data_IF_614868558152
#
_entry.id   IF_614868558152
#
_cell.length_a   1.000
_cell.length_b   1.000
_cell.length_c   1.000
_cell.angle_alpha   90.00
_cell.angle_beta   90.00
_cell.angle_gamma   90.00
#
_symmetry.space_group_name_H-M   'P 1'
#
loop_
_entity.id
_entity.type
_entity.pdbx_description
1 polymer ?
#
# COMPACT_ATOMS: atom_id res chain seq x y z
N UNK A 1 -10.30 16.83 20.65
CA UNK A 1 -10.52 17.10 19.75
C UNK A 1 -9.87 16.94 18.18
N UNK A 2 -9.40 15.55 17.30
CA UNK A 2 -8.88 15.33 16.53
C UNK A 2 -9.14 16.76 15.19
N UNK A 3 -7.95 17.25 15.07
CA UNK A 3 -8.23 18.39 13.74
C UNK A 3 -8.09 17.62 12.65
N UNK A 4 -9.23 17.92 11.73
CA UNK A 4 -8.92 17.74 10.35
C UNK A 4 -8.37 18.63 9.42
N UNK A 5 -7.26 18.40 8.54
CA UNK A 5 -6.44 19.22 8.27
C UNK A 5 -7.07 20.07 7.10
N UNK A 6 -7.74 19.31 6.11
CA UNK A 6 -8.35 19.14 5.10
C UNK A 6 -10.08 19.78 5.17
N UNK A 7 -10.50 19.41 6.08
CA UNK A 7 -11.87 20.93 6.14
C UNK A 7 -10.87 22.07 7.22
N UNK A 8 -10.14 21.86 7.83
CA UNK A 8 -9.76 23.31 7.98
C UNK A 8 -8.74 24.46 6.62
N UNK A 9 -8.71 23.85 5.84
CA UNK A 9 -7.82 23.94 4.06
C UNK A 9 -9.74 24.10 3.62
N UNK A 10 -10.27 23.62 3.31
CA UNK A 10 -11.64 23.78 3.07
C UNK A 10 -12.63 24.95 3.29
N UNK A 11 -12.37 25.32 5.08
CA UNK A 11 -12.82 26.38 5.62
C UNK A 11 -12.32 27.85 5.32
N UNK A 12 -10.85 27.26 5.17
CA UNK A 12 -10.51 28.91 5.24
C UNK A 12 -9.14 28.60 3.68
N UNK A 13 -9.21 28.35 2.84
CA UNK A 13 -8.13 28.27 1.52
C UNK A 13 -7.77 29.44 1.55
N UNK A 14 -8.04 30.75 1.45
CA UNK A 14 -7.07 31.55 1.64
C UNK A 14 -6.14 31.94 2.74
N UNK A 15 -5.87 31.02 3.92
CA UNK A 15 -5.01 30.96 4.65
C UNK A 15 -3.87 29.98 4.71
N UNK A 16 -2.32 30.40 4.74
CA UNK A 16 -1.56 29.61 4.57
C UNK A 16 -0.73 29.71 6.29
N UNK A 17 -1.48 28.91 7.23
CA UNK A 17 -0.79 29.00 8.60
C UNK A 17 -0.46 27.21 9.08
N UNK A 18 0.00 27.11 10.36
CA UNK A 18 0.29 25.89 10.62
C UNK A 18 -0.85 25.14 10.40
N UNK A 19 -0.53 23.50 9.48
CA UNK A 19 -1.55 22.47 9.59
C UNK A 19 -0.80 21.02 10.13
N UNK A 20 -0.97 20.53 11.08
CA UNK A 20 -1.00 19.26 11.20
C UNK A 20 -1.69 18.39 11.64
N UNK A 21 -1.58 17.15 11.38
CA UNK A 21 -2.66 15.91 12.41
C UNK A 21 -2.47 15.63 13.44
N UNK A 22 -3.40 16.16 14.15
CA UNK A 22 -3.62 15.63 15.13
C UNK A 22 -4.86 14.93 15.92
N UNK A 23 -4.10 13.78 16.31
CA UNK A 23 -4.69 12.39 16.70
C UNK A 23 -5.29 12.42 18.05
N UNK A 24 -6.10 12.49 18.85
CA UNK A 24 -6.30 11.99 20.29
C UNK A 24 -6.60 10.62 20.48
N UNK A 25 -5.53 9.72 21.16
CA UNK A 25 -5.73 8.02 21.55
C UNK A 25 -6.40 7.81 22.48
N UNK A 26 -7.04 7.21 22.97
CA UNK A 26 -7.52 6.51 24.53
C UNK A 26 -7.66 5.05 24.45
N UNK A 27 -7.18 4.55 25.80
CA UNK A 27 -7.16 2.87 25.63
C UNK A 27 -8.67 2.24 25.27
N UNK A 28 -8.64 1.69 24.50
CA UNK A 28 -9.67 0.67 24.03
C UNK A 28 -10.69 0.63 25.47
N UNK A 29 -12.16 0.79 25.06
CA UNK A 29 -13.12 1.13 26.03
C UNK A 29 -13.22 -1.00 26.42
N UNK A 30 -13.19 -1.83 25.85
CA UNK A 30 -12.63 -2.92 26.39
C UNK A 30 -11.97 -3.61 26.98
N UNK A 31 -10.61 -2.41 26.84
CA UNK A 31 -9.54 -3.21 27.30
C UNK A 31 -9.56 -2.97 29.25
N UNK A 32 -9.34 -4.13 29.89
CA UNK A 32 -9.84 -4.46 31.14
C UNK A 32 -8.38 -4.31 31.83
N UNK A 33 -7.37 -3.91 31.50
CA UNK A 33 -6.37 -3.53 32.33
C UNK A 33 -6.41 -2.47 33.01
N UNK A 34 -6.74 -1.46 32.15
CA UNK A 34 -7.04 0.08 33.10
C UNK A 34 -8.70 0.03 33.65
N UNK A 35 -8.54 0.94 35.09
CA UNK A 35 -9.61 1.38 35.31
C UNK A 35 -10.51 2.18 34.20
N UNK A 36 -12.03 1.87 33.97
CA UNK A 36 -12.68 3.51 33.01
C UNK A 36 -12.61 4.53 33.80
N UNK A 37 -12.82 4.72 34.54
CA UNK A 37 -12.04 5.99 35.51
C UNK A 37 -10.90 6.90 35.36
N UNK A 38 -9.95 6.16 34.73
CA UNK A 38 -8.67 6.52 34.59
C UNK A 38 -8.41 6.60 33.10
N UNK A 39 -8.61 5.89 32.03
CA UNK A 39 -8.85 5.60 30.95
C UNK A 39 -8.69 7.63 30.54
N UNK A 40 -9.82 8.30 30.76
CA UNK A 40 -9.87 9.50 30.04
C UNK A 40 -8.42 10.55 30.46
N UNK A 41 -7.77 10.03 31.37
CA UNK A 41 -6.38 10.43 32.24
C UNK A 41 -5.16 9.72 31.06
N UNK A 42 -5.57 8.75 30.46
CA UNK A 42 -4.16 8.13 29.72
C UNK A 42 -4.12 8.45 28.41
N UNK A 43 -4.81 9.80 27.90
CA UNK A 43 -4.75 9.98 26.48
C UNK A 43 -4.05 10.39 25.79
N UNK A 44 -3.32 10.10 24.75
CA UNK A 44 -2.25 10.05 24.10
C UNK A 44 -2.46 11.04 22.54
N UNK A 45 -1.32 11.82 22.72
CA UNK A 45 -1.92 13.04 21.23
C UNK A 45 -1.03 12.37 20.21
N UNK A 46 -1.30 11.80 19.12
CA UNK A 46 -0.13 11.38 18.07
C UNK A 46 -0.24 12.51 16.83
N UNK A 47 0.69 13.03 16.51
CA UNK A 47 0.57 14.15 16.16
C UNK A 47 1.27 13.50 14.39
N UNK A 48 0.53 14.17 13.59
CA UNK A 48 1.57 13.54 12.01
C UNK A 48 1.76 14.97 11.25
N UNK A 49 3.15 14.86 10.78
CA UNK A 49 3.77 15.72 10.09
C UNK A 49 4.57 15.34 9.08
N UNK A 50 4.38 16.08 7.67
CA UNK A 50 5.46 16.32 6.77
C UNK A 50 6.79 16.85 7.60
N UNK A 51 8.08 16.48 7.13
CA UNK A 51 9.34 17.30 7.39
C UNK A 51 9.16 18.75 7.01
N UNK A 52 8.53 19.23 6.07
CA UNK A 52 8.64 20.88 6.09
C UNK A 52 7.48 21.68 7.17
N UNK A 53 6.49 20.47 7.17
CA UNK A 53 5.71 21.01 8.49
C UNK A 53 5.98 20.82 9.75
N UNK A 54 7.33 20.23 9.87
CA UNK A 54 7.81 20.05 11.24
C UNK A 54 8.84 21.43 11.65
N UNK A 55 9.62 21.46 10.09
CA UNK A 55 10.36 22.66 10.71
C UNK A 55 9.74 23.84 10.23
N UNK A 56 8.62 24.13 9.67
CA UNK A 56 7.52 25.44 10.27
C UNK A 56 7.30 25.37 11.44
N UNK A 57 6.61 24.37 12.33
CA UNK A 57 6.65 23.80 13.48
C UNK A 57 7.41 24.49 14.69
N UNK A 58 8.90 24.27 14.53
CA UNK A 58 9.73 24.48 14.97
C UNK A 58 10.06 26.00 14.94
N UNK A 59 9.76 26.78 14.06
CA UNK A 59 10.62 28.36 13.15
C UNK A 59 9.00 28.71 14.45
N UNK A 60 8.23 28.55 13.72
CA UNK A 60 6.93 28.93 14.62
C UNK A 60 6.32 29.04 15.98
N UNK A 61 6.75 27.94 16.42
CA UNK A 61 5.77 27.83 17.54
C UNK A 61 6.45 28.63 19.11
N UNK A 62 7.60 28.79 19.11
CA UNK A 62 8.10 29.44 20.21
C UNK A 62 8.24 31.03 20.15
N UNK A 63 8.17 31.29 18.51
CA UNK A 63 8.44 32.70 18.35
C UNK A 63 6.71 33.74 18.16
N UNK A 64 6.00 33.02 17.53
CA UNK A 64 4.88 33.93 17.40
C UNK A 64 3.46 33.24 17.44
N UNK A 65 3.49 31.74 18.02
CA UNK A 65 2.12 30.97 18.84
C UNK A 65 2.31 31.46 19.79
N UNK A 66 3.33 31.62 20.83
CA UNK A 66 2.81 32.15 21.84
C UNK A 66 3.77 32.75 22.70
N UNK A 67 4.72 33.36 21.76
CA UNK A 67 5.82 33.80 21.47
C UNK A 67 5.66 35.57 21.65
N UNK A 68 6.68 36.52 21.40
CA UNK A 68 7.00 37.78 22.15
C UNK A 68 5.92 38.64 20.26
N UNK A 69 6.48 37.86 19.12
CA UNK A 69 5.65 38.12 18.26
C UNK A 69 4.67 38.13 17.58
N UNK A 70 3.69 37.33 18.35
CA UNK A 70 2.53 36.90 17.90
C UNK A 70 1.50 37.81 17.19
N UNK A 71 1.25 38.83 17.44
CA UNK A 71 0.93 40.00 16.86
C UNK A 71 1.66 40.99 15.87
N UNK A 72 3.07 40.49 15.70
CA UNK A 72 3.70 41.44 14.65
C UNK A 72 3.20 40.75 12.89
N UNK A 73 2.39 41.61 12.34
CA UNK A 73 2.07 41.80 10.85
C UNK A 73 3.22 41.73 10.50
N UNK A 74 4.32 42.16 10.31
CA UNK A 74 5.34 41.63 9.08
C UNK A 74 5.75 40.09 9.26
N UNK A 75 6.44 39.97 10.63
CA UNK A 75 6.53 38.70 10.80
C UNK A 75 5.63 37.50 10.40
N UNK A 76 4.25 37.70 10.72
CA UNK A 76 3.08 36.89 10.41
C UNK A 76 2.92 36.77 8.69
N UNK A 77 2.99 37.72 8.37
CA UNK A 77 3.15 38.00 6.79
C UNK A 77 4.28 36.78 6.35
N UNK A 78 5.54 37.06 6.36
CA UNK A 78 6.52 36.25 5.92
C UNK A 78 6.53 35.16 6.65
N UNK A 79 5.83 34.36 7.44
CA UNK A 79 5.44 33.15 7.74
C UNK A 79 4.56 32.36 7.05
N UNK A 80 3.55 33.11 7.14
CA UNK A 80 2.82 32.66 5.84
C UNK A 80 3.19 32.99 4.54
N UNK A 81 4.01 33.41 3.94
CA UNK A 81 4.64 33.23 2.76
C UNK A 81 5.31 32.31 2.95
N UNK A 82 6.23 31.68 3.64
CA UNK A 82 7.08 30.37 3.89
C UNK A 82 5.93 29.47 4.25
N UNK A 83 4.74 29.45 4.44
CA UNK A 83 3.45 28.72 4.31
C UNK A 83 4.01 27.75 2.78
N UNK A 84 3.23 29.57 2.55
CA UNK A 84 2.79 28.66 0.94
C UNK A 84 4.10 27.97 0.18
N UNK A 85 5.27 28.42 0.48
CA UNK A 85 6.50 28.00 -0.13
C UNK A 85 6.11 26.48 0.15
N UNK A 86 6.15 26.16 1.80
CA UNK A 86 6.41 24.43 1.57
C UNK A 86 5.36 23.76 1.49
N UNK A 87 3.82 24.60 1.44
CA UNK A 87 3.01 23.51 0.69
C UNK A 87 3.27 23.34 -0.29
N UNK A 88 3.83 24.45 -1.55
CA UNK A 88 3.80 24.23 -2.77
C UNK A 88 5.04 23.54 -3.10
N UNK A 89 6.19 23.50 -1.95
CA UNK A 89 7.21 22.66 -2.30
C UNK A 89 6.83 20.87 -2.00
N UNK A 90 5.80 20.32 -0.96
CA UNK A 90 5.64 19.26 -0.16
C UNK A 90 4.52 18.69 -1.78
N UNK A 91 3.74 19.60 -2.38
CA UNK A 91 3.03 19.46 -3.84
C UNK A 91 4.35 18.67 -4.92
N UNK A 92 5.29 19.37 -5.04
CA UNK A 92 6.19 19.02 -5.48
C UNK A 92 7.35 17.52 -5.16
N UNK A 93 7.14 17.19 -4.07
CA UNK A 93 7.52 16.06 -3.39
C UNK A 93 6.31 15.20 -3.59
N UNK A 94 5.46 15.25 -3.33
CA UNK A 94 3.82 14.47 -4.13
C UNK A 94 4.53 13.83 -5.33
N UNK A 95 4.35 14.93 -6.18
CA UNK A 95 4.29 14.47 -7.71
C UNK A 95 5.65 13.50 -7.94
N UNK A 96 6.81 13.90 -7.35
CA UNK A 96 8.27 13.11 -7.15
C UNK A 96 7.91 11.71 -6.72
N UNK A 97 7.07 11.62 -5.80
CA UNK A 97 7.31 10.67 -4.86
C UNK A 97 5.85 9.43 -6.52
N UNK A 98 5.21 10.38 -6.46
CA UNK A 98 4.21 9.72 -7.57
C UNK A 98 4.73 8.91 -9.26
N UNK A 99 5.46 9.59 -9.60
CA UNK A 99 6.82 9.48 -10.41
C UNK A 99 8.24 8.72 -10.27
N UNK A 100 8.46 8.59 -8.86
CA UNK A 100 9.15 7.64 -8.72
C UNK A 100 8.41 6.03 -7.92
N UNK A 101 7.11 6.35 -7.66
CA UNK A 101 6.21 5.04 -7.59
C UNK A 101 5.88 4.36 -8.95
N UNK A 102 6.44 4.94 -9.81
CA UNK A 102 6.11 3.92 -11.44
C UNK A 102 5.41 2.13 -10.63
N UNK A 103 4.95 2.45 -11.82
CA UNK A 103 4.04 1.20 -11.93
C UNK A 103 5.07 -0.09 -12.42
N UNK A 104 6.15 0.03 -12.05
CA UNK A 104 7.49 -0.95 -12.06
C UNK A 104 7.37 -0.90 -10.64
N UNK A 105 7.83 -0.39 -9.58
CA UNK A 105 8.13 -0.38 -8.17
C UNK A 105 7.39 -0.94 -7.35
N UNK A 106 5.46 -0.88 -7.99
CA UNK A 106 4.89 -0.98 -7.37
C UNK A 106 4.68 -3.12 -7.68
N UNK A 107 4.61 -3.47 -8.78
CA UNK A 107 4.89 -4.53 -9.56
C UNK A 107 6.19 -5.39 -9.08
N UNK A 108 7.66 -4.54 -9.34
CA UNK A 108 8.55 -4.97 -8.62
C UNK A 108 8.43 -5.12 -6.81
N UNK A 109 8.20 -4.37 -6.32
CA UNK A 109 7.55 -4.71 -4.95
C UNK A 109 6.70 -6.03 -4.22
N UNK A 110 5.48 -6.22 -5.34
CA UNK A 110 4.70 -6.99 -5.70
C UNK A 110 5.67 -8.10 -6.13
N UNK A 111 6.30 -8.62 -6.86
CA UNK A 111 7.04 -10.11 -7.24
C UNK A 111 7.86 -10.28 -6.48
N UNK A 112 8.62 -9.50 -5.50
CA UNK A 112 9.29 -9.70 -4.65
C UNK A 112 8.76 -10.42 -3.68
N UNK A 113 7.33 -9.86 -3.20
CA UNK A 113 6.41 -10.57 -2.30
C UNK A 113 5.80 -12.18 -2.66
N UNK A 114 5.37 -12.35 -3.75
CA UNK A 114 5.11 -13.33 -4.47
C UNK A 114 6.33 -14.28 -4.56
N UNK A 115 7.41 -13.90 -4.98
CA UNK A 115 8.53 -14.43 -4.70
C UNK A 115 8.98 -15.57 -3.55
N UNK A 116 8.63 -14.68 -2.12
CA UNK A 116 9.27 -15.04 -1.28
C UNK A 116 7.94 -16.09 -0.25
N UNK A 117 6.96 -15.63 -1.36
CA UNK A 117 5.50 -16.73 -0.57
C UNK A 117 5.86 -17.85 -1.52
N UNK A 118 6.18 -17.85 -2.85
CA UNK A 118 6.27 -19.03 -3.54
C UNK A 118 7.42 -20.20 -2.97
N UNK A 119 8.72 -19.06 -2.36
CA UNK A 119 9.56 -20.17 -2.01
C UNK A 119 9.21 -20.89 -0.57
N UNK A 120 8.26 -20.76 0.14
CA UNK A 120 7.35 -21.64 1.05
C UNK A 120 7.19 -22.63 0.32
N UNK A 121 6.97 -23.19 -0.78
CA UNK A 121 6.76 -24.56 -1.57
C UNK A 121 7.57 -24.71 -1.90
N UNK A 122 8.71 -23.89 -2.48
CA UNK A 122 9.99 -24.30 -3.20
C UNK A 122 10.94 -23.30 -3.18
N UNK A 123 11.43 -24.01 -2.01
CA UNK A 123 12.67 -22.97 -1.72
C UNK A 123 13.88 -22.78 -2.51
N UNK A 124 14.30 -23.62 -3.11
CA UNK A 124 15.36 -23.68 -4.11
C UNK A 124 15.11 -22.46 -5.55
N UNK A 125 13.82 -21.93 -5.25
CA UNK A 125 14.07 -21.06 -6.22
C UNK A 125 14.92 -19.76 -6.34
N UNK A 126 15.38 -19.57 -7.66
CA UNK A 126 16.52 -18.65 -7.59
C UNK A 126 15.57 -17.19 -8.05
N UNK A 127 16.02 -16.12 -7.79
CA UNK A 127 15.18 -15.21 -9.05
C UNK A 127 16.13 -14.47 -10.25
N UNK A 128 16.79 -15.41 -10.51
CA UNK A 128 17.78 -15.26 -11.47
C UNK A 128 17.01 -16.46 -13.04
N UNK A 129 16.31 -17.19 -12.16
CA UNK A 129 15.04 -18.07 -13.14
C UNK A 129 14.09 -17.62 -12.89
N UNK A 130 13.71 -16.61 -12.98
CA UNK A 130 12.03 -15.41 -13.22
C UNK A 130 12.27 -15.54 -14.44
N UNK A 131 11.28 -15.78 -15.11
CA UNK A 131 10.98 -15.65 -16.51
C UNK A 131 10.05 -14.22 -16.79
N UNK A 132 10.48 -12.80 -16.63
CA UNK A 132 10.35 -12.22 -16.98
C UNK A 132 9.43 -11.48 -17.94
N UNK A 133 9.09 -12.36 -18.89
CA UNK A 133 7.78 -12.41 -20.22
C UNK A 133 6.84 -12.79 -19.33
N UNK A 134 6.92 -13.97 -18.97
CA UNK A 134 5.05 -14.93 -18.17
C UNK A 134 4.80 -13.82 -17.03
N UNK A 135 5.89 -13.36 -16.31
CA UNK A 135 5.54 -12.60 -15.36
C UNK A 135 4.88 -11.03 -15.47
N UNK A 136 5.45 -10.24 -16.50
CA UNK A 136 4.67 -8.78 -17.22
C UNK A 136 3.72 -9.19 -17.79
N UNK A 137 3.10 -10.63 -18.60
CA UNK A 137 2.00 -11.17 -19.16
C UNK A 137 0.97 -11.37 -17.88
N UNK A 138 1.45 -12.02 -17.00
CA UNK A 138 0.06 -12.57 -15.88
C UNK A 138 0.17 -11.38 -15.31
N UNK A 139 0.75 -10.01 -15.05
CA UNK A 139 0.64 -8.87 -14.49
C UNK A 139 -0.36 -7.99 -15.15
N UNK A 140 -0.63 -8.08 -16.10
CA UNK A 140 -1.48 -7.43 -17.13
C UNK A 140 -3.10 -7.78 -16.73
N UNK A 141 -3.00 -8.52 -15.93
CA UNK A 141 -4.62 -9.21 -15.56
C UNK A 141 -4.98 -8.04 -14.39
N UNK A 142 -3.55 -7.31 -13.40
CA UNK A 142 -3.43 -6.85 -12.34
C UNK A 142 -4.47 -5.27 -12.67
N UNK A 143 -3.97 -4.88 -13.95
CA UNK A 143 -4.76 -3.71 -14.92
C UNK A 143 -6.08 -3.97 -15.05
N UNK A 144 -6.48 -4.95 -15.19
CA UNK A 144 -7.63 -5.06 -15.02
C UNK A 144 -8.66 -5.60 -13.84
N UNK A 145 -8.17 -6.03 -13.18
CA UNK A 145 -8.28 -6.36 -11.67
C UNK A 145 -7.71 -6.13 -10.70
N UNK A 146 -7.24 -4.99 -9.70
CA UNK A 146 -6.67 -4.87 -8.93
C UNK A 146 -6.35 -5.93 -7.66
N UNK A 147 -5.66 -6.34 -7.66
CA UNK A 147 -5.42 -7.53 -5.86
C UNK A 147 -4.27 -6.39 -5.37
N UNK A 148 -4.74 -6.47 -3.90
CA UNK A 148 -3.87 -6.08 -3.09
C UNK A 148 -2.96 -7.56 -2.52
N UNK A 149 -1.95 -6.95 -2.43
CA UNK A 149 -1.12 -7.86 -1.91
C UNK A 149 -1.54 -8.58 -1.10
N UNK A 150 -2.40 -7.97 0.65
CA UNK A 150 -2.76 -8.84 1.54
C UNK A 150 -3.39 -10.16 1.16
N UNK A 151 -3.96 -9.84 0.26
CA UNK A 151 -5.38 -10.52 -0.12
C UNK A 151 -4.81 -11.95 -0.77
N UNK A 152 -3.43 -11.65 -1.57
CA UNK A 152 -2.83 -12.96 -2.11
C UNK A 152 -2.24 -13.62 -1.10
N UNK A 153 -1.86 -13.24 -0.11
CA UNK A 153 -1.18 -13.63 1.17
C UNK A 153 -2.07 -14.49 1.65
N UNK A 154 -3.37 -14.04 2.31
CA UNK A 154 -4.58 -14.64 2.20
C UNK A 154 -5.12 -15.88 1.70
N UNK A 155 -5.23 -15.61 0.61
CA UNK A 155 -5.20 -16.64 -0.05
C UNK A 155 -4.28 -17.89 -0.44
N UNK A 156 -2.88 -17.71 -0.36
CA UNK A 156 -1.57 -18.42 -0.60
C UNK A 156 -1.81 -18.73 1.05
N UNK A 157 -1.92 -18.79 1.91
CA UNK A 157 -1.72 -19.42 3.39
C UNK A 157 -3.15 -20.16 3.91
N UNK A 158 -4.13 -19.62 2.88
CA UNK A 158 -5.79 -20.51 3.52
C UNK A 158 -5.62 -21.72 2.47
N UNK A 159 -4.59 -22.20 1.08
CA UNK A 159 -4.94 -22.88 0.16
C UNK A 159 -3.17 -23.39 0.41
N UNK A 160 -2.56 -23.00 1.08
CA UNK A 160 -1.40 -24.24 1.61
C UNK A 160 -1.36 -25.25 1.12
N UNK A 161 -1.66 -26.11 1.26
CA UNK A 161 -2.35 -27.67 0.86
C UNK A 161 -2.27 -28.12 -0.29
N UNK A 162 -2.95 -27.68 -0.60
CA UNK A 162 -3.55 -27.60 -2.25
C UNK A 162 -2.07 -26.76 -3.06
N UNK A 163 -1.95 -25.82 -3.19
CA UNK A 163 -0.37 -25.15 -3.37
C UNK A 163 0.72 -26.25 -3.71
N UNK A 164 0.95 -26.36 -2.24
CA UNK A 164 1.81 -27.44 -1.86
C UNK A 164 2.05 -28.39 -2.86
N UNK A 165 1.29 -29.23 -3.13
CA UNK A 165 0.79 -30.37 -3.64
C UNK A 165 0.58 -29.99 -5.47
N UNK A 166 0.26 -29.04 -5.89
CA UNK A 166 0.51 -28.38 -7.46
C UNK A 166 1.80 -28.10 -7.64
N UNK A 167 2.85 -27.23 -6.58
CA UNK A 167 3.75 -26.37 -6.84
C UNK A 167 5.08 -27.35 -6.97
N UNK A 168 5.12 -28.41 -6.00
CA UNK A 168 6.28 -29.18 -5.70
C UNK A 168 6.99 -30.12 -6.77
N UNK A 169 5.82 -30.52 -8.03
CA UNK A 169 6.48 -31.44 -8.71
C UNK A 169 6.48 -30.67 -10.20
N UNK A 170 6.50 -29.00 -9.66
CA UNK A 170 7.24 -28.48 -11.18
C UNK A 170 6.76 -29.01 -12.55
N UNK A 171 5.54 -29.17 -12.60
CA UNK A 171 5.27 -30.15 -13.44
C UNK A 171 4.91 -29.08 -15.09
N UNK A 172 5.01 -27.60 -15.15
CA UNK A 172 4.55 -26.92 -15.87
C UNK A 172 5.82 -25.62 -15.75
N UNK A 173 6.16 -24.97 -16.93
CA UNK A 173 6.61 -23.92 -17.14
C UNK A 173 6.49 -22.36 -16.24
N UNK A 174 4.95 -22.66 -16.37
CA UNK A 174 4.09 -21.63 -15.66
C UNK A 174 4.40 -21.99 -14.08
N UNK A 175 4.05 -22.97 -13.56
CA UNK A 175 3.91 -23.28 -12.13
C UNK A 175 5.02 -23.23 -11.23
N UNK A 176 6.40 -23.51 -12.29
CA UNK A 176 7.62 -23.01 -11.53
C UNK A 176 7.87 -21.84 -11.23
N UNK A 177 7.12 -20.55 -11.82
CA UNK A 177 7.36 -19.95 -11.65
C UNK A 177 6.35 -18.72 -10.72
N UNK A 178 6.48 -18.14 -9.68
CA UNK A 178 6.36 -17.44 -8.72
C UNK A 178 5.14 -16.53 -8.66
N UNK A 179 4.60 -15.92 -10.29
CA UNK A 179 3.60 -15.45 -10.91
C UNK A 179 2.54 -16.71 -10.78
N UNK A 180 2.51 -17.53 -10.62
CA UNK A 180 1.72 -19.16 -10.81
C UNK A 180 0.69 -18.58 -9.59
N UNK A 181 0.64 -18.19 -8.52
CA UNK A 181 0.46 -18.01 -7.05
C UNK A 181 -0.88 -17.03 -7.72
N UNK A 182 -0.21 -15.84 -8.28
CA UNK A 182 -1.45 -14.66 -9.15
C UNK A 182 -2.11 -15.37 -10.05
N UNK A 183 -1.66 -16.02 -11.04
CA UNK A 183 -2.80 -16.68 -11.66
C UNK A 183 -3.74 -17.57 -11.04
N UNK A 184 -3.08 -18.38 -10.48
CA UNK A 184 -4.38 -19.25 -9.74
C UNK A 184 -5.29 -18.68 -8.59
N UNK A 185 -4.84 -17.62 -7.65
CA UNK A 185 -6.13 -16.92 -7.43
C UNK A 185 -7.08 -16.60 -8.27
N UNK A 186 -6.33 -15.92 -9.62
CA UNK A 186 -7.84 -15.53 -10.73
C UNK A 186 -8.29 -16.56 -10.91
N UNK A 187 -7.95 -17.87 -11.30
CA UNK A 187 -8.64 -19.01 -11.51
C UNK A 187 -9.57 -19.35 -10.61
N UNK A 188 -9.53 -18.97 -9.07
CA UNK A 188 -10.54 -19.78 -8.13
C UNK A 188 -11.08 -18.41 -7.88
N UNK A 189 -11.38 -16.67 -7.87
CA UNK A 189 -11.99 -15.93 -7.77
C UNK A 189 -12.43 -15.19 -8.85
N UNK A 190 -11.71 -15.16 -10.15
CA UNK A 190 -12.00 -14.50 -11.01
C UNK A 190 -11.73 -15.06 -12.53
N UNK A 191 -12.26 -16.29 -12.45
CA UNK A 191 -12.22 -17.32 -13.41
C UNK A 191 -12.94 -16.66 -14.79
N UNK A 192 -13.49 -15.60 -15.07
CA UNK A 192 -13.98 -15.32 -16.34
C UNK A 192 -12.92 -14.56 -17.14
N UNK A 193 -12.20 -13.55 -16.13
CA UNK A 193 -11.75 -12.76 -16.14
C UNK A 193 -10.58 -13.57 -16.80
N UNK A 194 -10.05 -14.21 -15.79
CA UNK A 194 -8.42 -15.38 -16.34
C UNK A 194 -8.96 -15.73 -17.30
N UNK A 195 -9.71 -16.49 -17.95
CA UNK A 195 -9.84 -16.80 -19.29
C UNK A 195 -10.21 -16.00 -20.74
N UNK A 196 -10.66 -14.35 -20.55
CA UNK A 196 -11.17 -13.69 -21.35
C UNK A 196 -9.87 -12.91 -21.26
N UNK A 197 -9.26 -12.50 -20.70
CA UNK A 197 -8.04 -11.64 -20.85
C UNK A 197 -6.34 -12.64 -20.58
N UNK A 198 -6.50 -14.27 -21.26
CA UNK A 198 -5.48 -15.00 -20.67
C UNK A 198 -4.21 -14.24 -21.71
N UNK A 199 -2.99 -14.01 -21.25
CA UNK A 199 -1.99 -12.92 -21.97
C UNK A 199 -1.17 -14.27 -22.48
N UNK A 200 -0.90 -15.47 -21.94
CA UNK A 200 -0.09 -16.27 -22.43
C UNK A 200 -0.81 -17.46 -23.61
N UNK A 201 0.35 -18.65 -23.78
CA UNK A 201 -0.93 -19.67 -25.38
C UNK A 201 -1.78 -20.58 -24.29
N UNK A 202 -2.86 -20.75 -25.07
CA UNK A 202 -3.17 -21.62 -24.72
C UNK A 202 -3.43 -23.22 -23.52
N UNK A 203 -1.90 -23.86 -23.79
CA UNK A 203 -1.29 -24.74 -23.45
C UNK A 203 -1.21 -24.56 -21.84
N UNK A 204 -0.37 -23.23 -21.56
CA UNK A 204 -0.25 -22.78 -20.64
C UNK A 204 -1.35 -22.40 -19.87
N UNK A 205 -2.56 -22.26 -20.39
CA UNK A 205 -3.88 -21.77 -19.21
C UNK A 205 -4.37 -23.42 -19.30
N UNK A 206 -4.40 -24.51 -19.51
CA UNK A 206 -4.52 -25.50 -19.72
C UNK A 206 -4.18 -26.35 -18.56
N UNK A 207 -3.05 -25.87 -18.43
CA UNK A 207 -1.65 -26.28 -17.28
C UNK A 207 -2.09 -26.14 -16.23
N UNK A 208 -2.82 -25.00 -15.72
CA UNK A 208 -3.20 -24.53 -14.42
C UNK A 208 -4.84 -24.78 -14.50
N UNK A 209 -5.59 -25.38 -15.29
CA UNK A 209 -6.91 -26.08 -15.21
C UNK A 209 -6.85 -27.41 -14.58
N UNK A 210 -5.84 -28.14 -15.17
CA UNK A 210 -5.52 -29.45 -15.26
C UNK A 210 -4.93 -29.40 -14.14
N UNK A 211 -3.83 -28.78 -12.99
CA UNK A 211 -3.66 -28.91 -12.31
C UNK A 211 -4.58 -28.45 -11.01
N UNK A 212 -5.64 -27.79 -11.22
CA UNK A 212 -6.84 -28.11 -10.35
C UNK A 212 -7.98 -28.87 -10.75
N UNK A 213 -7.49 -29.83 -11.51
CA UNK A 213 -8.56 -31.02 -11.51
C UNK A 213 -10.08 -30.89 -12.05
N UNK A 214 -9.57 -29.49 -12.98
CA UNK A 214 -11.15 -29.15 -13.71
C UNK A 214 -10.64 -29.21 -15.27
N UNK A 215 -11.69 -29.49 -16.04
CA UNK A 215 -12.19 -29.62 -17.38
C UNK A 215 -11.93 -28.23 -18.43
N UNK A 216 -10.80 -28.10 -19.23
CA UNK A 216 -10.87 -26.71 -19.59
C UNK A 216 -12.13 -26.88 -20.82
N UNK A 217 -12.73 -27.72 -20.97
CA UNK A 217 -13.69 -27.71 -21.83
C UNK A 217 -15.14 -27.50 -21.40
N UNK A 218 -15.28 -27.47 -19.67
CA UNK A 218 -16.54 -27.04 -19.08
C UNK A 218 -16.94 -25.77 -18.88
N UNK A 219 -16.32 -24.80 -19.88
CA UNK A 219 -16.89 -23.58 -19.63
C UNK A 219 -16.68 -23.21 -20.92
#
# INVERSE_FOLDING_TARGET
MTKNIQQEIEDKPNIFDYQSLHIVVEPAVDDLTFDSSIKPCLTCEIQIRTLLQHAFAEVSHDSTYKGPYKNDKGILRHLAKSMALMEATDDYFCNIFSLMSDEKRYFSNYMNEIIELYKTFYNEFDKQDLNYFITDSIFELLEIQKIELSELTFYVEKHKERLNKIIKPQNSLIIQQPIFLLANYYFDNHRTILKDNWPLNEDALKSIYSVNNTSFESF
#
